data_IF_665730398418
#
_entry.id   IF_665730398418
#
_cell.length_a   1.000
_cell.length_b   1.000
_cell.length_c   1.000
_cell.angle_alpha   90.00
_cell.angle_beta   90.00
_cell.angle_gamma   90.00
#
_symmetry.space_group_name_H-M   'P 1'
#
loop_
_entity.id
_entity.type
_entity.pdbx_description
1 polymer ?
#
# COMPACT_ATOMS: atom_id res chain seq x y z
N UNK A 1 2.06 -17.19 -15.22
CA UNK A 1 1.70 -16.45 -15.95
C UNK A 1 1.42 -14.97 -14.10
N UNK A 2 1.94 -13.75 -14.83
CA UNK A 2 1.86 -12.68 -13.76
C UNK A 2 0.68 -12.17 -13.93
N UNK A 3 0.43 -12.15 -12.50
CA UNK A 3 -0.81 -10.97 -12.81
C UNK A 3 -0.37 -9.80 -11.94
N UNK A 4 -1.12 -8.48 -12.76
CA UNK A 4 -0.83 -7.05 -12.27
C UNK A 4 -2.22 -6.31 -11.69
N UNK A 5 -2.08 -5.71 -10.69
CA UNK A 5 -2.98 -5.11 -10.14
C UNK A 5 -2.56 -3.77 -9.80
N UNK A 6 -3.63 -2.70 -10.22
CA UNK A 6 -3.54 -1.17 -9.95
C UNK A 6 -4.11 -0.50 -9.10
N UNK A 7 -3.89 -0.22 -8.20
CA UNK A 7 -5.05 0.76 -6.98
C UNK A 7 -4.58 2.12 -6.88
N UNK A 8 -5.71 3.03 -6.86
CA UNK A 8 -5.79 4.56 -6.61
C UNK A 8 -6.37 4.36 -4.96
N UNK A 9 -5.23 4.92 -3.93
CA UNK A 9 -5.45 4.98 -2.54
C UNK A 9 -5.69 7.05 -2.64
N UNK A 10 -6.86 6.72 -2.14
CA UNK A 10 -7.37 8.38 -1.35
C UNK A 10 -7.03 8.61 0.31
N UNK A 11 -6.34 8.94 0.85
CA UNK A 11 -6.06 9.14 2.28
C UNK A 11 -6.23 10.97 2.58
N UNK A 12 -7.48 10.73 4.07
CA UNK A 12 -7.69 12.17 3.58
C UNK A 12 -7.51 12.12 5.52
N UNK A 13 -6.51 13.29 6.28
CA UNK A 13 -6.32 13.13 7.33
C UNK A 13 -6.48 14.49 8.11
N UNK A 14 -7.03 14.12 8.95
CA UNK A 14 -7.09 15.76 10.21
C UNK A 14 -6.21 15.53 11.35
N UNK A 15 -5.91 16.48 11.93
CA UNK A 15 -5.09 17.35 12.66
C UNK A 15 -5.82 16.59 14.17
N UNK A 16 -5.58 16.18 14.51
CA UNK A 16 -6.27 15.59 16.63
C UNK A 16 -5.07 16.03 17.40
N UNK A 17 -3.94 16.25 17.57
CA UNK A 17 -3.07 16.86 18.33
C UNK A 17 -1.67 17.34 17.69
N UNK A 18 -0.84 17.98 18.43
CA UNK A 18 0.46 18.55 18.18
C UNK A 18 0.55 19.72 17.07
N UNK A 19 2.00 19.65 16.61
CA UNK A 19 2.33 20.68 16.07
C UNK A 19 1.66 20.60 13.99
N UNK A 20 1.28 21.56 12.97
CA UNK A 20 1.32 21.45 12.33
C UNK A 20 2.67 20.34 11.39
N UNK A 21 2.09 19.23 10.21
CA UNK A 21 2.88 18.34 9.57
C UNK A 21 3.11 19.48 8.25
N UNK A 22 4.03 19.37 7.37
CA UNK A 22 3.85 20.15 6.16
C UNK A 22 3.48 18.93 5.27
N UNK A 23 2.56 19.20 4.21
CA UNK A 23 1.78 18.51 3.42
C UNK A 23 2.97 17.02 2.89
N UNK A 24 3.89 17.60 2.11
CA UNK A 24 5.03 16.93 1.54
C UNK A 24 5.76 15.81 2.64
N UNK A 25 5.84 16.61 4.04
CA UNK A 25 6.14 15.19 4.77
C UNK A 25 4.82 14.12 5.35
N UNK A 26 4.13 14.46 5.33
CA UNK A 26 2.46 13.99 5.62
C UNK A 26 2.22 12.50 4.18
N UNK A 27 2.85 13.31 2.99
CA UNK A 27 2.78 12.75 2.18
C UNK A 27 3.80 11.38 2.11
N UNK A 28 4.98 11.70 2.27
CA UNK A 28 5.88 11.22 2.51
C UNK A 28 6.00 9.71 3.90
N UNK A 29 5.21 10.10 4.68
CA UNK A 29 5.10 9.44 5.47
C UNK A 29 3.65 8.01 5.20
N UNK A 30 3.16 8.55 4.24
CA UNK A 30 1.98 7.61 3.65
C UNK A 30 2.83 6.83 2.95
N UNK A 31 3.64 7.37 1.54
CA UNK A 31 4.30 6.72 0.95
C UNK A 31 5.30 5.62 1.52
N UNK A 32 5.91 5.52 2.35
CA UNK A 32 6.77 4.85 3.27
C UNK A 32 5.78 3.57 3.81
N UNK A 33 4.80 3.85 4.29
CA UNK A 33 3.68 3.04 4.99
C UNK A 33 3.18 2.51 3.91
N UNK A 34 2.85 2.70 2.67
CA UNK A 34 2.52 2.02 2.14
C UNK A 34 3.62 0.58 0.72
N UNK A 35 5.06 1.64 1.24
CA UNK A 35 5.96 0.61 0.49
C UNK A 35 6.27 -0.34 1.52
N UNK A 36 6.12 -0.22 2.54
CA UNK A 36 6.30 -1.49 4.01
C UNK A 36 5.26 -2.21 4.21
N UNK A 37 4.29 -2.14 3.59
CA UNK A 37 3.07 -3.46 3.13
C UNK A 37 3.30 -4.06 2.55
N UNK A 38 4.23 -4.49 1.74
CA UNK A 38 4.50 -5.39 0.83
C UNK A 38 5.17 -6.47 1.84
N UNK A 39 4.51 -7.29 1.71
CA UNK A 39 4.82 -8.86 2.84
C UNK A 39 5.42 -9.70 1.92
N UNK A 40 6.18 -9.61 1.06
CA UNK A 40 6.04 -10.67 -0.20
C UNK A 40 5.75 -11.64 -0.67
N UNK A 41 4.17 -11.86 -0.01
CA UNK A 41 3.22 -12.62 -0.60
C UNK A 41 2.08 -12.23 -0.71
N UNK A 42 0.77 -12.78 -1.21
CA UNK A 42 -0.39 -12.22 -1.01
C UNK A 42 -1.44 -13.61 -0.90
N UNK A 43 -2.10 -13.50 0.21
CA UNK A 43 -3.29 -14.91 0.12
C UNK A 43 -4.14 -14.47 -0.72
N UNK A 44 -4.90 -15.88 -1.51
CA UNK A 44 -5.91 -16.02 -2.07
C UNK A 44 -7.05 -17.21 -1.66
N UNK A 45 -8.51 -16.83 -1.47
CA UNK A 45 -9.15 -17.98 -1.59
C UNK A 45 -9.52 -18.19 -2.79
N UNK A 46 -9.13 -19.32 -3.29
CA UNK A 46 -9.73 -20.42 -4.28
C UNK A 46 -10.77 -20.89 -4.13
N UNK A 47 -11.35 -21.58 -4.98
CA UNK A 47 -12.34 -22.64 -5.34
C UNK A 47 -12.22 -23.74 -4.28
N UNK A 48 -11.18 -24.67 -4.49
CA UNK A 48 -10.34 -25.86 -3.89
C UNK A 48 -9.78 -25.35 -2.98
N UNK A 49 -9.46 -24.60 -2.04
CA UNK A 49 -8.54 -23.74 -1.14
C UNK A 49 -7.99 -22.60 -1.09
N UNK A 50 -7.01 -22.26 -0.12
CA UNK A 50 -5.93 -21.47 0.36
C UNK A 50 -4.81 -21.27 -1.23
N UNK A 51 -4.59 -19.96 -1.60
CA UNK A 51 -3.49 -20.06 -2.26
C UNK A 51 -2.53 -19.08 -1.94
N UNK A 52 -0.96 -19.29 -1.83
CA UNK A 52 -0.54 -18.05 -1.72
C UNK A 52 0.30 -17.64 -3.22
N UNK A 53 0.17 -16.33 -3.54
CA UNK A 53 1.06 -15.93 -4.83
C UNK A 53 2.23 -14.57 -4.03
N UNK A 54 3.28 -15.21 -4.72
CA UNK A 54 4.88 -14.21 -4.36
C UNK A 54 4.10 -13.09 -5.51
N UNK A 55 4.37 -11.78 -4.60
CA UNK A 55 4.81 -10.90 -4.81
C UNK A 55 6.32 -10.54 -5.81
N UNK A 56 5.92 -9.90 -7.23
CA UNK A 56 7.07 -10.22 -7.48
C UNK A 56 7.50 -8.60 -7.87
N UNK A 57 6.79 -7.47 -8.16
CA UNK A 57 6.80 -6.39 -7.80
C UNK A 57 5.76 -5.02 -7.08
N UNK A 58 6.15 -4.66 -6.21
CA UNK A 58 6.04 -3.43 -5.56
C UNK A 58 6.10 -2.47 -5.59
N UNK A 59 5.62 -1.40 -6.73
CA UNK A 59 5.87 0.07 -6.59
C UNK A 59 4.55 0.74 -6.28
N UNK A 60 4.91 1.92 -5.18
CA UNK A 60 4.20 3.01 -5.11
C UNK A 60 4.41 4.04 -5.75
N UNK A 61 3.35 4.76 -6.61
CA UNK A 61 3.96 5.99 -7.31
C UNK A 61 2.83 7.34 -6.46
N UNK A 62 3.34 8.26 -6.78
CA UNK A 62 2.73 9.90 -6.63
C UNK A 62 1.70 9.70 -7.39
N UNK A 63 0.89 10.25 -7.69
CA UNK A 63 -0.04 10.33 -8.54
C UNK A 63 -0.31 12.27 -8.77
#
# INVERSE_FOLDING_TARGET
>A
MAHKFTFTVTVEVEREEGKFAGRDEMAETIIEWLESADEGSIDGIGADGSSTYTTTLWEVEEA
#
